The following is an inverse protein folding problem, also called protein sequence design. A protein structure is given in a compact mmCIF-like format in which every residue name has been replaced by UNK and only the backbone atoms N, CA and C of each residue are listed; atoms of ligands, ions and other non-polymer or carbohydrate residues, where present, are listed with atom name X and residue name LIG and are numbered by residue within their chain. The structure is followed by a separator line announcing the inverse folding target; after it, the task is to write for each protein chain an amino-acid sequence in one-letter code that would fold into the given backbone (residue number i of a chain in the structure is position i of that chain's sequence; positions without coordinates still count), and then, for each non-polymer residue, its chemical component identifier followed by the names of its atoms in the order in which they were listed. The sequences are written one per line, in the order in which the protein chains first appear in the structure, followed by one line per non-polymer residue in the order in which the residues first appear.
data_IF_668966957822
#
_entry.id   IF_668966957822
#
_cell.length_a   1.000
_cell.length_b   1.000
_cell.length_c   1.000
_cell.angle_alpha   90.00
_cell.angle_beta   90.00
_cell.angle_gamma   90.00
#
_symmetry.space_group_name_H-M   'P 1'
#
loop_
_entity.id
_entity.type
_entity.pdbx_description
1 polymer ?
#
# COMPACT_ATOMS: atom_id res chain seq x y z
N UNK A 1 14.24 -1.20 -14.79
CA UNK A 1 14.60 -0.15 -15.85
C UNK A 1 13.89 1.13 -15.39
N UNK A 2 12.51 1.11 -16.01
CA UNK A 2 11.45 1.86 -15.61
C UNK A 2 10.68 1.24 -13.83
N UNK A 3 11.04 1.82 -13.10
CA UNK A 3 10.58 1.73 -11.67
C UNK A 3 9.05 2.49 -11.30
N UNK A 4 9.02 3.04 -12.48
CA UNK A 4 7.79 3.61 -12.52
C UNK A 4 6.60 3.81 -13.31
N UNK A 5 6.67 2.80 -14.16
CA UNK A 5 5.98 2.32 -15.67
C UNK A 5 4.82 1.99 -14.79
N UNK A 6 3.54 2.50 -15.24
CA UNK A 6 2.63 2.98 -14.57
C UNK A 6 1.79 1.73 -14.30
N UNK A 7 1.07 0.28 -15.57
CA UNK A 7 0.91 -0.55 -15.12
C UNK A 7 1.84 -1.76 -14.63
N UNK A 8 2.84 -2.09 -14.05
CA UNK A 8 4.02 -2.51 -13.08
C UNK A 8 2.95 -3.05 -12.06
N UNK A 9 2.95 -4.59 -11.24
CA UNK A 9 2.64 -4.67 -10.17
C UNK A 9 3.11 -3.94 -9.11
N UNK A 10 2.30 -3.85 -8.47
CA UNK A 10 2.80 -2.85 -6.85
C UNK A 10 3.90 -4.00 -5.92
N UNK A 11 4.53 -3.86 -5.54
CA UNK A 11 5.29 -4.55 -4.31
C UNK A 11 5.32 -4.22 -3.03
N UNK A 12 5.19 -4.60 -2.10
CA UNK A 12 5.14 -4.06 -0.50
C UNK A 12 5.86 -4.22 0.35
N UNK A 13 6.24 -4.19 1.08
CA UNK A 13 6.84 -5.13 2.31
C UNK A 13 6.35 -4.53 3.06
N UNK A 14 5.44 -4.72 4.10
CA UNK A 14 4.96 -4.22 5.05
C UNK A 14 5.72 -5.10 6.85
N UNK A 15 6.01 -6.00 6.55
CA UNK A 15 7.53 -6.43 7.78
C UNK A 15 8.57 -5.76 7.07
N UNK A 16 8.53 -4.50 7.65
CA UNK A 16 9.82 -3.31 6.91
C UNK A 16 11.26 -3.86 7.26
N UNK A 17 11.18 -4.63 8.68
CA UNK A 17 11.80 -5.03 9.00
C UNK A 17 13.07 -6.09 8.58
N UNK A 18 12.51 -6.43 7.65
CA UNK A 18 12.86 -7.43 6.68
C UNK A 18 13.06 -6.70 5.21
N UNK A 19 13.88 -5.76 5.25
CA UNK A 19 14.19 -4.56 4.31
C UNK A 19 15.48 -4.92 3.49
N UNK A 20 16.09 -6.28 4.02
CA UNK A 20 17.36 -6.60 3.29
C UNK A 20 16.96 -7.40 1.96
N UNK A 21 15.78 -8.22 2.89
CA UNK A 21 15.36 -9.25 1.33
C UNK A 21 14.84 -8.48 0.26
N UNK A 22 14.07 -7.03 0.75
CA UNK A 22 13.49 -5.71 -0.61
C UNK A 22 14.84 -5.74 -1.50
N UNK A 23 15.99 -5.32 -0.44
CA UNK A 23 16.96 -4.66 -1.41
C UNK A 23 18.01 -5.59 -2.14
N UNK A 24 17.78 -6.87 -1.66
CA UNK A 24 19.02 -7.78 -2.19
C UNK A 24 18.04 -8.17 -3.57
N UNK A 25 16.10 -8.32 -3.75
CA UNK A 25 15.58 -8.58 -4.45
C UNK A 25 15.86 -7.44 -5.79
N UNK A 26 15.76 -5.92 -5.42
CA UNK A 26 16.10 -4.75 -5.77
C UNK A 26 17.49 -4.57 -6.66
N UNK A 27 18.45 -5.48 -5.82
CA UNK A 27 19.63 -5.27 -6.74
C UNK A 27 19.75 -6.40 -7.54
N UNK A 28 19.21 -7.41 -7.31
CA UNK A 28 19.40 -8.50 -8.26
C UNK A 28 18.22 -8.51 -9.96
N UNK A 29 17.26 -7.68 -9.23
CA UNK A 29 16.09 -7.22 -10.79
C UNK A 29 16.71 -6.34 -11.37
N UNK A 30 18.04 -5.81 -11.10
CA UNK A 30 18.61 -4.53 -11.95
C UNK A 30 17.90 -3.33 -11.84
N UNK A 31 17.20 -3.27 -10.92
CA UNK A 31 16.94 -1.37 -10.51
C UNK A 31 17.99 -0.50 -10.33
N UNK A 32 17.83 0.73 -9.55
CA UNK A 32 19.31 1.50 -9.33
C UNK A 32 19.48 1.45 -8.04
N UNK A 33 20.25 0.53 -7.49
CA UNK A 33 20.50 -0.47 -6.23
C UNK A 33 21.72 -1.19 -6.60
N UNK A 34 23.33 -0.34 -6.84
CA UNK A 34 24.41 -1.32 -6.83
C UNK A 34 24.53 -2.28 -5.21
N UNK A 35 25.36 -3.39 -5.70
CA UNK A 35 25.95 -4.35 -4.60
C UNK A 35 26.15 -3.25 -3.28
N UNK A 36 27.13 -1.99 -4.06
CA UNK A 36 27.89 -1.34 -2.56
C UNK A 36 26.79 -0.28 -1.80
N UNK A 37 25.85 -0.41 -2.36
CA UNK A 37 24.86 0.29 -1.53
C UNK A 37 24.10 -0.60 -0.62
N UNK A 38 24.20 -1.89 -1.04
CA UNK A 38 24.06 -3.30 0.22
C UNK A 38 24.54 -3.45 1.30
N UNK A 39 26.19 -3.20 0.91
CA UNK A 39 27.64 -2.93 1.28
C UNK A 39 27.34 -2.08 2.40
N UNK A 40 26.60 -1.06 2.12
CA UNK A 40 26.44 0.42 3.08
C UNK A 40 25.18 0.19 4.00
N UNK A 41 24.35 -0.81 4.19
CA UNK A 41 23.30 -1.05 4.68
C UNK A 41 23.13 -0.61 5.96
N UNK A 42 22.07 0.79 6.51
CA UNK A 42 21.65 1.12 7.92
C UNK A 42 23.01 2.53 8.14
N UNK A 43 23.92 2.95 6.83
CA UNK A 43 24.88 4.22 7.14
C UNK A 43 24.07 5.33 6.76
N UNK A 44 24.70 6.14 7.28
CA UNK A 44 24.47 7.82 7.18
C UNK A 44 24.62 7.62 5.75
N UNK A 45 23.94 8.86 5.34
CA UNK A 45 22.90 8.84 3.09
C UNK A 45 23.54 7.30 2.77
N UNK A 46 22.62 6.42 3.23
CA UNK A 46 22.82 5.11 2.07
C UNK A 46 21.06 5.31 1.67
N UNK A 47 21.00 4.28 0.44
CA UNK A 47 20.83 3.86 -0.47
C UNK A 47 19.69 3.17 0.11
N UNK A 48 20.02 2.48 1.64
CA UNK A 48 19.78 1.59 1.95
C UNK A 48 19.45 1.44 3.35
N UNK A 49 18.22 2.28 3.71
CA UNK A 49 18.18 2.86 5.26
C UNK A 49 17.48 1.22 6.13
N UNK A 50 17.59 1.14 7.24
CA UNK A 50 16.84 0.13 8.04
C UNK A 50 15.89 -0.36 7.97
N UNK A 51 14.86 0.55 7.19
CA UNK A 51 13.74 0.11 6.85
C UNK A 51 12.93 0.90 5.49
N UNK A 52 12.18 0.38 4.69
CA UNK A 52 12.51 0.97 3.58
C UNK A 52 11.48 2.22 3.37
N UNK A 53 12.13 3.26 2.58
CA UNK A 53 11.74 4.26 2.06
C UNK A 53 11.83 4.83 1.17
N UNK A 54 10.43 4.99 0.44
CA UNK A 54 9.95 5.28 -0.82
C UNK A 54 10.53 6.72 -1.42
N UNK A 55 10.84 7.51 -0.91
CA UNK A 55 11.47 8.76 -1.52
C UNK A 55 13.32 8.38 -1.77
N UNK A 56 13.82 7.75 -1.30
CA UNK A 56 15.57 7.42 -1.05
C UNK A 56 15.87 6.12 -1.69
N UNK A 57 14.93 5.33 -1.41
CA UNK A 57 15.73 3.67 -2.51
C UNK A 57 14.66 3.15 -3.32
N UNK A 58 15.65 3.97 -4.95
CA UNK A 58 14.67 3.10 -6.42
C UNK A 58 13.82 1.92 -6.12
N UNK A 59 12.54 1.50 -6.34
CA UNK A 59 11.71 0.53 -6.92
C UNK A 59 11.35 0.13 -5.56
N UNK A 60 11.40 1.08 -4.53
CA UNK A 60 10.40 0.57 -3.18
C UNK A 60 9.46 1.96 -2.91
N UNK A 61 8.15 0.56 -3.03
CA UNK A 61 6.98 1.29 -3.26
C UNK A 61 6.05 2.57 -2.52
N UNK A 62 6.62 1.93 -0.84
CA UNK A 62 6.28 2.74 0.32
C UNK A 62 6.87 2.54 1.47
N UNK A 63 6.87 3.72 2.42
CA UNK A 63 7.74 3.83 3.54
C UNK A 63 7.08 2.65 4.90
N UNK A 64 7.54 1.92 5.10
CA UNK A 64 6.92 0.51 6.18
C UNK A 64 8.13 0.96 7.44
N UNK A 65 8.17 -0.22 8.52
CA UNK A 65 9.09 -0.25 9.04
C UNK A 65 7.55 0.11 10.45
N UNK A 66 6.63 0.95 10.95
CA UNK A 66 5.67 0.86 12.24
C UNK A 66 4.95 -0.32 11.16
N UNK A 67 4.25 -1.41 11.64
CA UNK A 67 3.45 -2.44 11.46
C UNK A 67 1.91 -2.04 11.22
N UNK A 68 1.52 -2.86 10.15
CA UNK A 68 0.30 -2.99 9.87
C UNK A 68 -0.25 -1.78 8.66
N UNK A 69 0.54 -0.88 8.53
CA UNK A 69 0.38 0.40 7.52
C UNK A 69 0.81 -0.12 6.55
N UNK A 70 1.58 -1.15 6.30
CA UNK A 70 2.37 -1.46 4.87
C UNK A 70 0.95 -1.88 4.07
N UNK A 71 0.31 -3.36 4.78
CA UNK A 71 -0.86 -3.74 4.44
C UNK A 71 -2.43 -3.11 4.27
N UNK A 72 -2.17 -1.92 4.99
CA UNK A 72 -3.07 -0.74 4.74
C UNK A 72 -2.95 -0.08 3.57
N UNK A 73 -1.95 0.29 3.52
CA UNK A 73 -1.07 0.79 2.56
C UNK A 73 -1.65 0.15 0.91
N UNK A 74 -1.22 -0.74 0.79
CA UNK A 74 -1.74 -1.68 -0.20
C UNK A 74 -3.56 -1.57 -0.51
N UNK A 75 -3.97 -1.96 0.37
CA UNK A 75 -5.33 -1.79 0.23
C UNK A 75 -5.83 -0.33 -0.59
N UNK A 76 -4.93 0.41 0.15
CA UNK A 76 -5.32 1.84 -0.20
C UNK A 76 -4.86 1.65 -2.06
N UNK A 77 -3.67 1.09 -2.25
CA UNK A 77 -3.17 0.70 -3.68
C UNK A 77 -4.12 0.53 -4.98
N UNK A 78 -4.92 -0.68 -4.14
CA UNK A 78 -5.99 -1.37 -4.76
C UNK A 78 -7.34 -1.22 -5.36
N UNK A 79 -7.72 -0.17 -4.16
CA UNK A 79 -8.88 1.14 -3.93
C UNK A 79 -8.35 2.43 -5.30
N UNK A 80 -7.41 2.69 -5.37
CA UNK A 80 -6.89 3.50 -6.47
C UNK A 80 -6.41 2.42 -7.62
N UNK A 81 -6.23 1.57 -7.97
CA UNK A 81 -6.00 0.75 -9.29
C UNK A 81 -7.31 0.44 -9.63
N UNK A 82 -8.51 0.19 -8.48
CA UNK A 82 -9.75 -0.51 -9.22
C UNK A 82 -10.73 0.67 -9.58
N UNK A 83 -10.39 1.79 -9.15
CA UNK A 83 -11.11 3.45 -9.39
C UNK A 83 -10.57 3.41 -10.88
N UNK A 84 -8.99 3.61 -11.05
CA UNK A 84 -8.84 3.92 -12.47
C UNK A 84 -9.01 2.92 -13.64
N UNK A 85 -9.06 1.66 -13.71
CA UNK A 85 -9.01 0.65 -14.20
C UNK A 85 -10.62 0.51 -14.40
N UNK A 86 -11.79 1.00 -13.34
CA UNK A 86 -13.06 1.45 -14.33
C UNK A 86 -13.03 2.31 -14.74
N UNK A 87 -12.62 3.60 -14.56
CA UNK A 87 -12.44 5.36 -15.67
C UNK A 87 -11.83 4.51 -16.86
N UNK A 88 -10.63 4.03 -17.11
CA UNK A 88 -10.00 3.95 -18.48
C UNK A 88 -10.23 2.64 -19.15
N UNK A 89 -10.22 1.19 -18.67
CA UNK A 89 -10.40 0.08 -19.35
C UNK A 89 -11.54 -0.10 -20.33
N UNK A 90 -11.18 -0.20 -21.64
CA UNK A 90 -12.88 -0.63 -22.16
C UNK A 90 -12.29 -1.71 -23.32
N UNK A 91 -13.36 -2.55 -23.44
CA UNK A 91 -12.85 -3.90 -24.47
C UNK A 91 -11.82 -3.78 -25.06
N UNK A 92 -11.15 -5.09 -24.86
CA UNK A 92 -9.85 -4.99 -25.81
C UNK A 92 -8.86 -4.67 -25.30
N UNK A 93 -8.58 -3.43 -24.66
CA UNK A 93 -7.95 -2.40 -23.38
C UNK A 93 -8.07 -2.76 -22.44
N UNK A 94 -7.54 -3.90 -21.78
CA UNK A 94 -6.61 -3.65 -20.59
C UNK A 94 -5.53 -2.47 -19.88
N UNK A 95 -5.82 -0.88 -19.68
CA UNK A 95 -5.10 -0.49 -19.93
C UNK A 95 -3.96 -0.01 -18.44
N UNK A 96 -5.13 -1.02 -17.49
CA UNK A 96 -4.87 -1.04 -16.32
C UNK A 96 -5.11 -2.53 -15.56
N UNK A 97 -4.10 -3.51 -15.06
CA UNK A 97 -4.83 -5.03 -14.87
C UNK A 97 -3.57 -5.55 -14.30
N UNK A 98 -2.82 -4.70 -13.84
CA UNK A 98 -1.84 -5.16 -12.85
C UNK A 98 -2.69 -5.60 -10.97
N UNK A 99 -1.58 -6.54 -10.59
CA UNK A 99 -1.71 -6.84 -9.38
C UNK A 99 -1.43 -6.17 -8.09
N UNK A 100 -1.61 -6.12 -6.70
CA UNK A 100 -0.59 -5.24 -5.49
C UNK A 100 -0.72 -6.60 -4.81
N UNK A 101 0.97 -6.90 -4.67
CA UNK A 101 1.41 -7.77 -3.73
C UNK A 101 1.76 -6.73 -2.16
N UNK A 102 1.90 -7.54 -1.14
CA UNK A 102 2.29 -7.39 -0.34
C UNK A 102 2.75 -8.91 0.85
N UNK A 103 3.95 -8.41 1.07
CA UNK A 103 4.41 -9.23 2.11
C UNK A 103 4.00 -9.10 3.62
N UNK A 104 3.62 -9.78 4.40
CA UNK A 104 3.05 -9.03 5.95
C UNK A 104 3.34 -10.23 7.01
N UNK A 105 3.53 -10.11 8.46
CA UNK A 105 4.08 -10.85 8.94
C UNK A 105 3.41 -10.95 10.53
N UNK A 106 3.00 -11.93 11.88
CA UNK A 106 2.59 -12.03 12.51
C UNK A 106 2.18 -10.25 12.98
N UNK A 107 3.26 -9.47 13.24
CA UNK A 107 3.31 -8.42 13.82
C UNK A 107 2.36 -7.56 13.29
N UNK A 108 2.19 -7.72 11.74
CA UNK A 108 1.61 -6.66 10.71
C UNK A 108 -0.13 -6.90 11.32
N UNK A 109 -0.30 -8.63 11.75
CA UNK A 109 -1.45 -9.17 11.65
C UNK A 109 -2.13 -9.25 12.66
N UNK A 110 -1.54 -8.82 14.20
CA UNK A 110 -1.61 -8.52 15.32
C UNK A 110 -2.26 -6.37 15.47
N UNK A 111 -1.57 -5.62 14.70
CA UNK A 111 -2.10 -4.38 14.43
C UNK A 111 -3.24 -4.12 14.09
N UNK A 112 -4.34 -3.28 15.09
CA UNK A 112 -5.81 -2.67 14.43
C UNK A 112 -5.64 -2.57 13.28
N UNK A 113 -4.79 -1.62 12.77
CA UNK A 113 -5.19 -1.11 11.60
C UNK A 113 -4.82 -1.97 10.37
N UNK A 114 -4.56 -3.16 10.51
CA UNK A 114 -4.76 -4.76 9.17
C UNK A 114 -6.12 -4.87 9.67
N UNK A 115 -6.86 -4.95 10.36
CA UNK A 115 -8.27 -6.01 10.73
C UNK A 115 -9.14 -4.76 10.13
N UNK A 116 -9.17 -3.60 10.50
CA UNK A 116 -9.83 -2.03 9.81
C UNK A 116 -9.76 -2.66 7.82
N UNK A 117 -8.40 -2.50 7.69
CA UNK A 117 -8.34 -2.57 6.27
C UNK A 117 -8.61 -3.54 5.85
N UNK A 118 -8.07 -5.01 6.21
CA UNK A 118 -8.39 -5.80 5.81
C UNK A 118 -9.80 -5.84 6.08
N UNK A 119 -10.83 -5.61 6.91
CA UNK A 119 -12.52 -6.03 6.59
C UNK A 119 -12.96 -4.65 5.35
N UNK A 120 -12.32 -3.50 5.26
CA UNK A 120 -12.44 -2.59 4.14
C UNK A 120 -12.43 -3.12 2.89
N UNK A 121 -11.26 -4.18 2.53
CA UNK A 121 -10.85 -4.48 1.53
C UNK A 121 -11.93 -5.45 1.03
N UNK A 122 -12.22 -6.72 2.04
CA UNK A 122 -12.92 -7.45 1.75
C UNK A 122 -14.39 -7.18 1.55
N UNK A 123 -14.60 -5.87 2.44
CA UNK A 123 -16.32 -5.25 1.86
C UNK A 123 -16.43 -4.91 -0.03
N UNK A 124 -14.84 -4.29 -0.04
CA UNK A 124 -15.05 -3.41 -1.39
C UNK A 124 -14.58 -4.51 -2.70
N UNK A 125 -14.42 -5.98 -2.57
CA UNK A 125 -14.10 -7.13 -3.24
C UNK A 125 -13.26 -6.40 -4.21
N UNK A 126 -11.80 -6.30 -3.45
CA UNK A 126 -10.59 -5.85 -3.91
C UNK A 126 -9.40 -7.10 -4.17
N UNK A 127 -10.13 -7.46 -5.81
CA UNK A 127 -9.60 -8.64 -5.79
C UNK A 127 -8.33 -8.46 -6.72
N UNK A 128 -7.57 -7.58 -7.03
CA UNK A 128 -6.62 -7.05 -7.16
C UNK A 128 -5.79 -7.28 -6.25
N UNK A 129 -5.46 -7.62 -5.22
CA UNK A 129 -4.67 -7.88 -3.84
C UNK A 129 -4.47 -9.39 -3.10
N UNK A 130 -2.84 -9.69 -3.46
CA UNK A 130 -2.53 -10.99 -3.07
C UNK A 130 -1.40 -10.76 -1.94
N UNK A 131 -1.71 -10.95 -0.78
CA UNK A 131 -0.99 -10.50 0.52
C UNK A 131 0.08 -12.29 0.44
N UNK A 132 1.15 -12.04 0.43
CA UNK A 132 1.61 -13.48 1.30
C UNK A 132 2.15 -12.99 2.98
N UNK A 133 1.47 -13.74 3.56
CA UNK A 133 1.55 -13.82 4.87
C UNK A 133 2.91 -14.90 5.47
N UNK A 134 4.06 -14.38 5.95
CA UNK A 134 5.09 -14.80 6.17
C UNK A 134 5.19 -15.52 8.04
N UNK A 135 3.91 -16.40 7.65
CA UNK A 135 3.59 -17.40 9.05
C UNK A 135 4.37 -18.29 9.61
N UNK A 136 5.56 -17.62 10.88
CA UNK A 136 6.39 -18.08 11.11
C UNK A 136 6.56 -18.78 12.50
N UNK A 137 5.35 -18.44 13.30
CA UNK A 137 4.64 -17.83 14.32
C UNK A 137 5.87 -17.65 15.58
N UNK A 138 7.06 -16.55 15.35
CA UNK A 138 7.67 -16.22 16.01
C UNK A 138 7.42 -14.53 16.17
N UNK A 139 7.45 -13.72 17.19
CA UNK A 139 7.81 -12.43 17.48
C UNK A 139 8.91 -11.84 17.72
N UNK A 140 9.10 -10.78 18.46
CA UNK A 140 10.17 -9.88 18.58
C UNK A 140 10.45 -11.27 20.48
N UNK A 141 9.38 -11.04 21.34
CA UNK A 141 9.29 -11.61 22.49
C UNK A 141 9.27 -13.09 22.78
N UNK A 142 9.07 -13.79 21.89
CA UNK A 142 9.61 -15.35 21.19
C UNK A 142 7.74 -16.01 20.51
N UNK A 143 7.77 -17.35 20.54
CA UNK A 143 6.84 -18.18 19.84
C UNK A 143 5.04 -16.95 19.90
N UNK A 144 4.35 -17.17 19.13
CA UNK A 144 3.26 -15.81 18.36
C UNK A 144 2.45 -16.65 19.56
N UNK A 145 2.56 -18.19 19.98
CA UNK A 145 1.55 -18.78 21.86
C UNK A 145 1.83 -17.49 22.51
N UNK A 146 2.40 -16.90 23.06
CA UNK A 146 2.51 -16.11 23.95
C UNK A 146 1.21 -14.69 23.76
N UNK A 147 0.94 -13.95 22.79
CA UNK A 147 0.24 -13.37 22.55
C UNK A 147 -0.78 -13.15 21.44
N UNK A 148 -0.69 -14.00 20.78
CA UNK A 148 -1.17 -14.21 19.15
C UNK A 148 -1.29 -15.77 18.63
N UNK A 149 -2.97 -16.08 19.17
CA UNK A 149 -3.57 -17.25 19.41
C UNK A 149 -5.14 -17.60 18.24
N UNK A 150 -5.34 -16.16 17.65
CA UNK A 150 -6.86 -16.19 16.93
C UNK A 150 -6.12 -17.60 15.52
N UNK A 151 -7.45 -17.81 14.96
CA UNK A 151 -7.31 -18.45 13.55
C UNK A 151 -7.57 -17.46 12.75
N UNK A 152 -6.10 -16.98 12.23
CA UNK A 152 -6.15 -15.87 10.91
C UNK A 152 -6.57 -16.46 9.40
N UNK A 153 -6.95 -17.39 9.64
CA UNK A 153 -7.38 -18.15 7.91
C UNK A 153 -8.98 -17.78 8.50
N UNK A 154 -9.55 -18.23 9.59
CA UNK A 154 -10.90 -17.48 10.04
C UNK A 154 -11.00 -16.79 9.77
N UNK A 155 -10.31 -15.21 10.10
CA UNK A 155 -10.39 -14.56 10.45
C UNK A 155 -10.90 -13.11 8.98
N UNK A 156 -9.80 -13.97 8.22
CA UNK A 156 -9.91 -13.09 7.50
C UNK A 156 -11.25 -13.86 5.72
N UNK A 157 -11.55 -14.88 6.15
CA UNK A 157 -12.95 -15.50 5.62
C UNK A 157 -13.33 -14.45 5.77
N UNK A 158 -14.09 -14.58 7.45
CA UNK A 158 -14.83 -13.71 7.46
C UNK A 158 -14.82 -12.23 7.78
N UNK A 159 -13.89 -11.88 7.07
CA UNK A 159 -13.23 -10.12 6.31
C UNK A 159 -13.51 -9.84 4.87
N UNK A 160 -14.07 -11.41 4.59
CA UNK A 160 -14.15 -11.78 2.52
C UNK A 160 -12.98 -11.63 1.84
N UNK A 161 -12.12 -12.45 2.56
CA UNK A 161 -10.78 -12.90 1.57
C UNK A 161 -11.22 -14.12 1.44
N UNK A 162 -9.90 -14.44 0.54
CA UNK A 162 -9.98 -15.83 0.17
C UNK A 162 -8.62 -16.09 0.86
N UNK A 163 -8.43 -17.30 1.33
CA UNK A 163 -7.41 -17.45 2.29
C UNK A 163 -6.78 -18.91 1.85
N UNK A 164 -5.31 -19.18 1.62
CA UNK A 164 -4.64 -20.13 1.02
C UNK A 164 -3.61 -20.35 1.87
N UNK A 165 -3.34 -22.20 2.01
CA UNK A 165 -1.99 -22.20 2.66
C UNK A 165 -1.29 -22.71 2.15
N UNK A 166 0.42 -22.11 1.94
CA UNK A 166 1.17 -23.05 1.62
C UNK A 166 2.11 -23.57 2.56
N UNK A 167 1.74 -24.95 2.85
CA UNK A 167 2.43 -25.94 4.22
C UNK A 167 3.71 -26.02 4.66
N UNK A 168 4.77 -25.44 3.50
CA UNK A 168 6.03 -25.46 3.38
C UNK A 168 6.86 -24.23 2.49
N UNK A 169 7.35 -23.26 3.30
CA UNK A 169 7.60 -22.18 2.73
C UNK A 169 8.75 -22.22 1.72
N UNK A 170 10.04 -23.82 1.63
CA UNK A 170 10.84 -23.78 0.79
C UNK A 170 10.04 -24.28 -0.76
N UNK A 171 8.69 -24.77 -0.62
CA UNK A 171 8.16 -25.24 -1.54
C UNK A 171 8.07 -23.81 -2.66
N UNK A 172 8.70 -23.94 -3.54
CA UNK A 172 8.67 -22.89 -4.71
C UNK A 172 7.63 -23.16 -5.40
N UNK A 173 7.32 -24.59 -5.80
CA UNK A 173 6.70 -24.68 -6.70
C UNK A 173 4.97 -24.69 -6.14
N UNK A 174 4.85 -24.49 -4.74
CA UNK A 174 3.63 -24.71 -4.75
C UNK A 174 3.09 -23.00 -4.13
N UNK A 175 4.21 -22.57 -3.48
CA UNK A 175 3.71 -20.75 -3.78
C UNK A 175 3.68 -20.36 -5.16
N UNK A 176 3.90 -20.70 -6.17
CA UNK A 176 4.45 -20.46 -7.83
C UNK A 176 2.82 -20.77 -7.84
N UNK A 177 2.23 -22.05 -7.77
CA UNK A 177 0.73 -22.18 -7.67
C UNK A 177 0.18 -21.88 -6.83
N UNK A 178 -0.10 -21.65 -5.77
CA UNK A 178 -0.94 -20.59 -4.72
C UNK A 178 -1.01 -19.36 -5.46
N UNK A 179 0.22 -18.29 -5.94
CA UNK A 179 -0.18 -17.04 -6.73
C UNK A 179 -1.01 -16.91 -7.78
N UNK A 180 -0.72 -17.97 -8.75
CA UNK A 180 -1.14 -18.42 -10.01
C UNK A 180 -2.63 -18.58 -10.02
N UNK A 181 -2.98 -19.42 -8.97
CA UNK A 181 -4.86 -19.67 -8.23
C UNK A 181 -5.35 -18.33 -8.00
N UNK A 182 -4.37 -17.66 -6.72
CA UNK A 182 -4.87 -16.17 -6.35
C UNK A 182 -5.07 -14.88 -7.86
N UNK A 183 -4.09 -15.24 -8.37
CA UNK A 183 -4.28 -14.26 -10.20
C UNK A 183 -5.42 -14.64 -10.77
N UNK A 184 -6.34 -15.63 -10.81
CA UNK A 184 -7.47 -16.39 -11.38
C UNK A 184 -8.80 -15.87 -10.82
N UNK A 185 -8.75 -15.80 -9.44
CA UNK A 185 -9.58 -15.41 -8.76
C UNK A 185 -10.40 -13.90 -8.74
N UNK A 186 -11.08 -14.13 -8.45
CA UNK A 186 -12.45 -12.29 -9.14
C UNK A 186 -12.75 -12.33 -7.52
N UNK A 187 -13.68 -11.08 -7.43
CA UNK A 187 -14.59 -10.77 -6.62
C UNK A 187 -14.12 -10.17 -4.68
N UNK A 188 -12.67 -11.10 -4.79
CA UNK A 188 -12.38 -10.72 -3.27
C UNK A 188 -10.56 -10.91 -3.07
N UNK A 189 -10.17 -9.93 -2.21
CA UNK A 189 -8.67 -10.08 -1.66
C UNK A 189 -8.45 -11.68 -1.33
N UNK A 190 -6.67 -11.81 -1.77
CA UNK A 190 -5.88 -13.11 -0.95
C UNK A 190 -5.24 -12.98 -0.07
N UNK A 191 -5.46 -13.71 1.00
CA UNK A 191 -3.95 -13.85 1.79
C UNK A 191 -3.70 -15.54 1.42
N UNK A 192 -2.22 -15.69 0.87
CA UNK A 192 -1.77 -16.90 1.22
C UNK A 192 -0.77 -16.42 2.06
N UNK A 193 -1.23 -17.49 3.45
CA UNK A 193 -0.05 -17.98 4.49
C UNK A 193 0.60 -18.82 4.01
N UNK A 194 1.92 -19.11 4.25
CA UNK A 194 2.93 -19.32 3.79
C UNK A 194 4.06 -20.04 5.37
N UNK A 195 3.85 -21.22 5.55
CA UNK A 195 4.19 -21.36 6.64
C UNK A 195 5.47 -21.35 6.51
N UNK A 196 6.75 -20.65 6.99
CA UNK A 196 7.85 -20.58 6.82
C UNK A 196 8.61 -21.05 8.98
N UNK A 197 10.04 -20.64 8.61
CA UNK A 197 10.79 -21.75 9.72
C UNK A 197 11.87 -19.56 9.64
N UNK A 198 11.87 -18.75 10.65
CA UNK A 198 12.61 -17.91 10.82
C UNK A 198 13.56 -18.13 10.92
N UNK A 199 14.95 -17.42 10.12
CA UNK A 199 15.87 -17.54 9.92
C UNK A 199 16.16 -19.10 9.69
N UNK A 200 15.94 -19.49 8.88
CA UNK A 200 16.41 -20.93 8.02
C UNK A 200 17.56 -21.37 7.99
N UNK A 201 18.25 -22.51 8.37
CA UNK A 201 19.37 -22.42 8.11
C UNK A 201 20.32 -21.62 9.55
N UNK A 202 19.55 -20.87 10.00
CA UNK A 202 20.51 -20.08 11.13
C UNK A 202 20.93 -21.43 12.38
N UNK A 203 21.39 -21.32 13.26
CA UNK A 203 21.82 -22.30 14.83
C UNK A 203 20.89 -21.85 15.42
N UNK A 204 20.16 -20.42 15.09
CA UNK A 204 19.03 -20.57 16.39
C UNK A 204 17.85 -19.80 15.08
N UNK A 205 17.61 -20.73 14.17
CA UNK A 205 16.63 -21.30 13.52
C UNK A 205 15.09 -21.26 14.32
N UNK A 206 13.68 -20.67 14.04
CA UNK A 206 12.41 -21.06 14.86
C UNK A 206 12.65 -20.57 15.49
N UNK A 207 13.25 -19.35 15.99
CA UNK A 207 13.54 -18.57 17.41
C UNK A 207 13.61 -16.98 17.39
N UNK A 208 12.99 -16.54 18.57
CA UNK A 208 13.26 -15.16 18.55
C UNK A 208 14.36 -13.98 18.39
N UNK A 209 15.78 -15.36 18.50
CA UNK A 209 16.55 -14.83 18.31
C UNK A 209 17.21 -14.51 17.06
N UNK A 210 16.33 -15.40 16.11
CA UNK A 210 16.89 -15.11 14.63
C UNK A 210 16.40 -13.71 13.86
N UNK A 211 15.45 -13.21 15.03
CA UNK A 211 14.50 -11.54 14.51
C UNK A 211 15.69 -10.65 14.43
N UNK A 212 16.10 -10.46 15.83
CA UNK A 212 16.55 -8.88 16.04
C UNK A 212 18.37 -8.64 16.32
N UNK A 213 18.75 -9.64 16.26
CA UNK A 213 20.38 -9.51 16.57
C UNK A 213 21.08 -10.07 15.19
N UNK A 214 22.21 -9.43 15.26
CA UNK A 214 23.05 -9.97 13.95
C UNK A 214 23.70 -10.86 14.63
N UNK A 215 23.18 -11.75 13.77
CA UNK A 215 24.28 -13.38 14.48
C UNK A 215 25.79 -13.42 14.83
N UNK A 216 26.03 -12.41 14.32
CA UNK A 216 27.86 -12.44 14.35
C UNK A 216 28.39 -13.62 12.99
N UNK A 217 29.68 -13.22 13.58
CA UNK A 217 30.63 -14.07 12.06
C UNK A 217 30.36 -15.51 12.18
N UNK A 218 30.41 -16.04 13.49
CA UNK A 218 30.58 -17.23 13.05
C UNK A 218 29.77 -17.80 12.81
N UNK A 219 28.04 -17.47 13.76
CA UNK A 219 26.63 -17.77 13.18
C UNK A 219 26.20 -17.76 11.73
N UNK A 220 26.82 -16.78 11.06
CA UNK A 220 26.73 -16.90 10.05
C UNK A 220 27.52 -17.47 8.20
N UNK A 221 28.74 -18.10 8.91
CA UNK A 221 29.25 -18.98 8.71
C UNK A 221 28.75 -20.61 8.79
N UNK A 222 28.16 -20.50 9.93
CA UNK A 222 27.65 -21.54 10.09
C UNK A 222 26.22 -21.88 9.57
N UNK A 223 25.79 -20.82 9.30
CA UNK A 223 24.16 -20.67 8.18
C UNK A 223 24.74 -21.13 7.10
N UNK A 224 25.70 -20.48 6.09
CA UNK A 224 26.52 -20.72 4.97
C UNK A 224 26.30 -22.32 4.68
N UNK A 225 27.28 -22.99 5.44
CA UNK A 225 27.65 -24.45 5.86
C UNK A 225 26.02 -25.49 5.92
N UNK A 226 25.55 -24.75 6.38
CA UNK A 226 24.04 -25.29 7.11
C UNK A 226 23.03 -25.19 5.51
N UNK A 227 23.25 -24.42 4.39
CA UNK A 227 22.81 -23.86 3.44
C UNK A 227 23.56 -24.12 2.08
N UNK A 228 24.44 -25.01 2.37
CA UNK A 228 25.65 -25.44 1.18
C UNK A 228 26.13 -24.23 0.91
N UNK A 229 26.53 -23.48 1.17
CA UNK A 229 27.11 -21.95 0.71
C UNK A 229 28.16 -21.87 1.14
N UNK A 230 29.62 -21.09 0.63
CA UNK A 230 30.49 -20.93 0.87
C UNK A 230 30.79 -19.70 2.10
N UNK A 231 31.08 -20.45 3.03
CA UNK A 231 30.83 -19.53 4.17
C UNK A 231 32.39 -18.66 4.02
N UNK A 232 33.60 -18.69 3.36
CA UNK A 232 34.72 -17.05 2.83
C UNK A 232 34.20 -16.15 2.64
N UNK A 233 32.89 -16.37 1.82
CA UNK A 233 32.63 -15.51 0.58
C UNK A 233 31.81 -14.42 1.38
N UNK A 234 31.96 -13.37 0.98
CA UNK A 234 30.86 -11.75 1.38
C UNK A 234 30.64 -11.17 0.61
N UNK A 235 29.34 -11.06 -0.04
CA UNK A 235 28.17 -10.42 -0.94
C UNK A 235 28.83 -11.04 -2.32
N UNK A 236 28.74 -12.00 -2.19
CA UNK A 236 28.87 -13.43 -3.24
C UNK A 236 28.24 -13.70 -3.92
N UNK A 237 27.58 -12.94 -5.06
CA UNK A 237 26.66 -13.37 -6.33
C UNK A 237 26.50 -14.54 -7.37
N UNK A 238 26.31 -16.08 -7.38
CA UNK A 238 26.82 -16.68 -7.97
C UNK A 238 26.55 -16.25 -9.71
N UNK A 239 27.22 -16.56 -10.92
CA UNK A 239 27.11 -15.13 -12.33
C UNK A 239 25.45 -16.01 -12.49
N UNK A 240 24.82 -17.51 -12.62
CA UNK A 240 24.30 -18.05 -13.12
C UNK A 240 23.10 -17.54 -12.17
N UNK A 241 23.04 -17.35 -11.31
CA UNK A 241 21.94 -17.00 -10.23
C UNK A 241 21.47 -15.10 -10.85
N UNK A 242 22.32 -14.29 -10.89
CA UNK A 242 22.63 -12.98 -11.65
C UNK A 242 22.34 -13.11 -12.60
N UNK A 243 22.12 -14.16 -13.95
CA UNK A 243 21.62 -14.14 -14.70
C UNK A 243 20.49 -14.20 -14.69
N UNK A 244 19.98 -15.52 -14.14
CA UNK A 244 18.45 -15.42 -14.16
C UNK A 244 17.86 -14.57 -13.24
N UNK A 245 18.08 -13.63 -12.10
CA UNK A 245 17.05 -12.72 -11.84
C UNK A 245 17.36 -11.39 -12.52
N UNK A 246 18.33 -11.23 -13.77
CA UNK A 246 18.64 -10.30 -14.35
C UNK A 246 17.68 -10.17 -15.96
N UNK A 247 16.98 -11.57 -16.24
CA UNK A 247 16.29 -11.87 -16.94
C UNK A 247 14.67 -10.62 -16.96
N UNK A 248 14.34 -10.35 -15.50
CA UNK A 248 13.49 -9.62 -15.14
C UNK A 248 13.97 -8.18 -15.86
N UNK A 249 15.02 -7.41 -16.43
CA UNK A 249 15.24 -6.43 -17.03
C UNK A 249 14.43 -6.39 -18.60
N UNK A 250 14.87 -7.38 -19.18
CA UNK A 250 14.50 -7.85 -20.38
C UNK A 250 13.56 -8.26 -20.57
N UNK A 251 12.66 -9.08 -19.82
CA UNK A 251 11.22 -8.87 -19.94
C UNK A 251 10.27 -7.95 -19.25
N UNK A 252 10.68 -7.78 -18.40
CA UNK A 252 10.10 -6.09 -17.82
C UNK A 252 10.23 -5.35 -19.07
N UNK A 253 11.31 -4.91 -19.90
CA UNK A 253 11.16 -3.88 -21.01
C UNK A 253 10.44 -4.89 -22.05
N UNK A 254 10.15 -5.73 -22.35
CA UNK A 254 9.43 -6.20 -23.26
C UNK A 254 7.77 -5.98 -22.91
N UNK A 255 7.60 -6.36 -21.94
CA UNK A 255 6.15 -6.68 -21.42
C UNK A 255 5.31 -4.62 -21.36
N UNK A 256 6.60 -3.95 -21.14
CA UNK A 256 6.47 -2.55 -20.89
C UNK A 256 6.42 -2.13 -22.84
N UNK A 257 6.81 -2.47 -23.38
CA UNK A 257 6.96 -2.14 -24.84
C UNK A 257 5.31 -2.70 -25.52
N UNK A 258 4.86 -3.66 -25.40
CA UNK A 258 3.49 -4.23 -25.55
C UNK A 258 2.70 -3.09 -24.58
N UNK A 259 2.76 -3.38 -23.17
CA UNK A 259 2.03 -1.88 -22.84
C UNK A 259 2.43 -0.59 -23.23
N UNK A 260 3.14 -0.14 -23.97
CA UNK A 260 3.01 1.01 -24.38
C UNK A 260 2.25 1.27 -25.78
N UNK A 261 2.46 -0.06 -26.86
CA UNK A 261 1.65 0.05 -27.55
C UNK A 261 0.47 0.03 -27.89
N UNK A 262 0.20 -1.36 -26.90
CA UNK A 262 -1.56 -0.84 -26.56
C UNK A 262 -1.79 0.53 -26.21
N UNK A 263 -1.40 1.40 -25.22
CA UNK A 263 -1.65 2.67 -25.15
C UNK A 263 -1.58 3.52 -25.97
N UNK A 264 -0.47 3.16 -27.07
CA UNK A 264 -1.01 3.86 -28.50
C UNK A 264 -2.10 3.72 -29.29
N UNK A 265 -2.88 2.65 -29.24
CA UNK A 265 -3.57 1.74 -29.98
C UNK A 265 -4.56 2.54 -29.32
N UNK A 266 -4.92 2.21 -27.77
CA UNK A 266 -6.25 2.72 -27.28
C UNK A 266 -6.06 4.61 -27.27
N UNK A 267 -5.07 5.30 -27.01
CA UNK A 267 -5.36 6.82 -27.67
C UNK A 267 -5.63 7.20 -28.99
N UNK A 268 -5.66 6.53 -30.01
CA UNK A 268 -6.24 6.88 -31.33
C UNK A 268 -7.29 5.78 -31.40
N UNK A 269 -7.99 5.56 -30.80
CA UNK A 269 -9.07 4.56 -30.69
C UNK A 269 -10.18 5.56 -30.00
N UNK A 270 -9.79 6.26 -28.47
CA UNK A 270 -10.60 6.52 -27.62
C UNK A 270 -9.45 7.87 -27.29
N UNK A 271 -9.78 8.83 -28.47
CA UNK A 271 -9.04 10.07 -28.14
C UNK A 271 -9.09 11.08 -26.98
N UNK A 272 -10.06 11.37 -27.00
CA UNK A 272 -10.75 12.10 -25.60
C UNK A 272 -9.95 11.31 -23.93
N UNK A 273 -10.42 10.10 -24.15
CA UNK A 273 -10.02 9.42 -23.03
C UNK A 273 -8.60 8.76 -22.63
N UNK A 274 -8.14 9.06 -23.80
CA UNK A 274 -6.46 8.90 -24.20
C UNK A 274 -5.99 10.03 -23.83
N UNK A 275 -6.09 11.23 -23.84
CA UNK A 275 -5.94 12.86 -23.24
C UNK A 275 -6.12 12.64 -21.96
N UNK A 276 -7.01 12.05 -21.10
CA UNK A 276 -7.86 12.15 -20.08
C UNK A 276 -6.65 10.79 -19.36
N UNK A 277 -6.22 10.05 -19.84
CA UNK A 277 -5.80 8.95 -19.13
C UNK A 277 -3.90 9.83 -19.24
N UNK A 278 -3.91 10.57 -20.28
CA UNK A 278 -2.13 10.80 -20.07
C UNK A 278 -2.36 12.07 -18.75
N UNK A 279 -3.14 13.01 -18.99
CA UNK A 279 -3.31 13.95 -17.69
C UNK A 279 -3.30 13.45 -16.32
N UNK A 280 -4.11 12.65 -16.47
CA UNK A 280 -4.12 11.81 -14.83
C UNK A 280 -2.91 11.00 -14.48
N UNK A 281 -2.00 10.38 -15.27
CA UNK A 281 -1.11 9.59 -15.23
C UNK A 281 0.19 10.51 -15.02
N UNK A 282 0.18 11.95 -15.34
CA UNK A 282 1.18 13.02 -14.89
C UNK A 282 1.28 13.56 -13.53
N UNK A 283 -0.08 13.16 -12.38
CA UNK A 283 0.00 13.80 -11.35
C UNK A 283 -0.16 15.24 -11.28
N UNK A 284 -0.25 15.95 -12.20
CA UNK A 284 -0.47 17.75 -12.18
C UNK A 284 -1.99 17.68 -12.39
N UNK A 285 -2.02 18.60 -11.40
CA UNK A 285 -3.99 19.27 -11.21
C UNK A 285 -4.19 19.72 -13.05
N UNK A 286 -5.72 19.75 -13.16
CA UNK A 286 -5.84 19.96 -14.78
C UNK A 286 -5.45 21.52 -14.48
N UNK A 287 -5.52 22.28 -15.76
CA UNK A 287 -5.14 23.73 -15.87
C UNK A 287 -6.20 24.58 -15.67
N UNK A 288 -6.47 25.48 -14.88
CA UNK A 288 -7.87 26.02 -14.22
C UNK A 288 -8.61 25.82 -13.91
N UNK A 289 -8.64 25.07 -13.12
CA UNK A 289 -9.32 24.41 -12.02
C UNK A 289 -9.78 25.32 -10.74
N UNK A 290 -8.79 26.23 -10.88
CA UNK A 290 -8.74 27.03 -9.44
C UNK A 290 -10.07 28.29 -9.79
N UNK A 291 -10.22 27.90 -11.11
CA UNK A 291 -11.46 28.92 -11.83
C UNK A 291 -12.98 28.33 -11.01
N UNK A 292 -13.28 26.93 -10.80
CA UNK A 292 -14.17 26.84 -9.89
C UNK A 292 -14.08 27.21 -8.23
N UNK A 293 -13.39 27.64 -7.68
CA UNK A 293 -13.34 27.84 -6.78
C UNK A 293 -13.94 28.63 -6.21
N UNK A 294 -15.03 28.51 -5.56
CA UNK A 294 -16.33 29.53 -4.46
C UNK A 294 -15.93 31.16 -4.16
N UNK A 295 -16.54 31.76 -4.57
CA UNK A 295 -16.15 33.32 -3.70
C UNK A 295 -17.08 33.26 -2.57
N UNK A 296 -17.03 33.73 -1.26
CA UNK A 296 -17.82 33.67 -0.22
C UNK A 296 -17.76 35.17 0.41
N UNK A 297 -17.45 36.03 -0.67
CA UNK A 297 -17.38 37.71 -0.48
C UNK A 297 -18.94 37.72 -0.50
N UNK A 298 -19.63 38.63 1.30
CA UNK A 298 -21.23 38.76 0.87
C UNK A 298 -22.15 37.71 1.24
N UNK A 299 -21.41 36.59 1.39
CA UNK A 299 -22.52 35.15 2.11
C UNK A 299 -23.27 35.09 3.37
N UNK A 300 -24.05 34.57 3.62
CA UNK A 300 -24.28 34.53 5.00
C UNK A 300 -23.64 33.52 5.07
N UNK A 301 -23.55 34.09 6.89
CA UNK A 301 -22.10 33.23 6.98
C UNK A 301 -22.64 31.77 7.91
N UNK A 302 -21.55 30.56 7.86
CA UNK A 302 -22.01 29.00 7.79
C UNK A 302 -20.58 28.55 8.16
N UNK A 303 -20.56 27.69 9.40
CA UNK A 303 -19.16 26.97 9.63
C UNK A 303 -18.49 26.10 8.55
N UNK A 304 -16.71 26.70 8.80
CA UNK A 304 -16.10 26.26 8.01
C UNK A 304 -15.61 25.16 7.30
N UNK A 305 -16.43 24.04 8.06
CA UNK A 305 -16.82 22.61 7.29
C UNK A 305 -17.78 22.80 6.53
N UNK A 306 -18.92 23.70 6.19
CA UNK A 306 -19.77 23.51 5.26
C UNK A 306 -19.15 24.16 4.24
N UNK A 307 -18.53 25.41 4.18
CA UNK A 307 -17.55 26.18 3.42
C UNK A 307 -16.84 25.49 2.56
N UNK A 308 -16.24 24.02 3.35
CA UNK A 308 -15.48 23.12 2.54
C UNK A 308 -15.93 22.02 1.88
N UNK A 309 -17.38 21.74 2.39
CA UNK A 309 -18.35 20.89 1.27
C UNK A 309 -18.55 21.73 0.41
N UNK A 310 -18.63 22.62 -0.03
CA UNK A 310 -18.78 23.56 -0.86
C UNK A 310 -17.56 23.66 -1.91
N UNK A 311 -16.38 24.02 -1.67
CA UNK A 311 -15.13 23.87 -2.02
C UNK A 311 -15.39 22.72 -2.81
N UNK A 312 -15.17 21.28 -2.26
CA UNK A 312 -14.56 20.04 -2.54
C UNK A 312 -16.09 19.92 -3.48
N UNK A 313 -17.22 20.46 -3.91
CA UNK A 313 -18.25 19.55 -4.83
C UNK A 313 -17.98 20.97 -5.99
N UNK A 314 -17.33 22.08 -5.81
CA UNK A 314 -17.05 22.91 -6.37
C UNK A 314 -16.16 22.34 -7.66
N UNK A 315 -14.99 22.30 -7.50
CA UNK A 315 -13.93 21.88 -7.49
C UNK A 315 -13.76 20.20 -8.57
N UNK A 316 -15.03 19.20 -7.57
CA UNK A 316 -14.68 17.91 -8.43
C UNK A 316 -15.09 17.36 -9.54
N UNK A 317 -15.67 18.21 -10.03
CA UNK A 317 -15.62 18.16 -11.83
C UNK A 317 -14.65 18.50 -12.59
N UNK A 318 -13.87 19.56 -11.82
CA UNK A 318 -12.68 20.13 -12.36
C UNK A 318 -11.47 19.56 -11.82
N UNK A 319 -11.20 18.61 -11.64
CA UNK A 319 -10.67 17.93 -10.57
C UNK A 319 -11.17 16.76 -10.51
N UNK A 320 -10.83 15.64 -11.58
CA UNK A 320 -11.45 14.20 -11.33
C UNK A 320 -10.90 13.45 -10.25
N UNK A 321 -9.21 13.78 -10.40
CA UNK A 321 -8.60 12.81 -9.59
C UNK A 321 -9.23 12.89 -7.89
N UNK A 322 -9.66 14.16 -7.41
CA UNK A 322 -10.06 14.07 -6.24
C UNK A 322 -11.16 12.75 -5.71
N UNK A 323 -10.76 12.33 -4.76
CA UNK A 323 -11.78 10.98 -4.31
C UNK A 323 -11.36 10.98 -2.74
N UNK A 324 -12.86 10.52 -2.41
CA UNK A 324 -12.31 10.48 -1.21
C UNK A 324 -13.69 10.48 0.20
N UNK A 325 -13.89 10.67 1.02
CA UNK A 325 -14.89 10.32 1.70
C UNK A 325 -15.11 10.47 3.04
N UNK A 326 -15.22 9.78 3.99
CA UNK A 326 -15.00 9.64 5.55
C UNK A 326 -15.21 8.41 6.83
N UNK A 327 -14.45 8.28 7.65
CA UNK A 327 -14.84 7.96 8.79
C UNK A 327 -16.27 7.75 9.09
N UNK A 328 -17.11 7.39 8.63
CA UNK A 328 -19.04 7.53 8.88
C UNK A 328 -19.17 8.73 9.51
N UNK A 329 -18.36 9.97 9.14
CA UNK A 329 -19.10 11.06 9.54
C UNK A 329 -19.42 12.27 8.26
N UNK A 330 -19.60 11.77 7.10
CA UNK A 330 -19.98 12.22 6.05
C UNK A 330 -21.21 13.65 5.79
N UNK A 331 -22.03 13.30 6.38
CA UNK A 331 -22.62 14.45 7.07
C UNK A 331 -22.22 15.75 7.51
N UNK A 332 -21.77 15.18 8.98
CA UNK A 332 -21.26 15.83 9.41
C UNK A 332 -19.54 16.47 9.33
N UNK A 333 -19.27 15.84 8.49
CA UNK A 333 -17.95 16.98 8.24
C UNK A 333 -18.30 17.67 6.86
N UNK A 334 -19.16 16.97 6.01
CA UNK A 334 -19.50 17.82 4.69
C UNK A 334 -18.43 17.41 3.46
N UNK A 335 -18.39 16.29 3.67
CA UNK A 335 -17.22 15.64 2.47
C UNK A 335 -17.89 14.35 1.34
N UNK A 336 -19.39 14.76 1.41
CA UNK A 336 -19.50 14.05 0.12
C UNK A 336 -19.55 14.84 -1.08
N UNK A 337 -19.30 14.12 -2.20
CA UNK A 337 -18.95 14.60 -3.57
C UNK A 337 -20.53 14.22 -4.40
N UNK A 338 -21.38 15.42 -4.62
CA UNK A 338 -22.62 15.38 -5.33
C UNK A 338 -22.73 14.97 -6.46
N UNK A 339 -21.62 15.66 -6.95
CA UNK A 339 -21.44 15.07 -8.51
C UNK A 339 -20.86 13.65 -9.08
N UNK A 340 -20.96 12.67 -7.77
CA UNK A 340 -20.43 11.07 -7.81
C UNK A 340 -21.28 10.51 -6.86
N UNK A 341 -21.82 9.17 -6.94
CA UNK A 341 -22.01 8.17 -6.30
C UNK A 341 -21.00 7.29 -5.17
N UNK A 342 -21.82 6.43 -4.49
CA UNK A 342 -20.66 5.90 -3.75
C UNK A 342 -19.78 5.10 -4.92
N UNK A 343 -18.60 4.88 -3.96
CA UNK A 343 -17.32 3.72 -4.42
C UNK A 343 -17.63 1.96 -3.53
N UNK A 344 -18.01 1.41 -4.69
CA UNK A 344 -17.91 0.29 -3.36
C UNK A 344 -18.19 -0.79 -4.85
N UNK A 345 -18.31 -2.25 -4.82
CA UNK A 345 -18.13 -3.66 -5.53
C UNK A 345 -18.95 -3.45 -6.96
N UNK A 346 -18.53 -3.54 -7.94
CA UNK A 346 -19.04 -3.34 -9.50
C UNK A 346 -19.37 -1.51 -9.88
N UNK A 347 -18.88 -0.82 -8.64
CA UNK A 347 -19.23 0.57 -9.44
C UNK A 347 -18.36 1.70 -8.84
N UNK A 348 -16.43 0.96 -9.13
CA UNK A 348 -15.70 1.46 -9.35
C UNK A 348 -15.01 2.77 -9.62
N UNK A 349 -15.80 2.83 -10.39
CA UNK A 349 -15.52 4.79 -11.41
C UNK A 349 -16.09 5.81 -10.12
N UNK A 350 -16.71 5.45 -8.93
CA UNK A 350 -17.25 6.60 -8.66
C UNK A 350 -16.48 6.97 -7.02
N UNK A 351 -16.52 8.38 -6.45
CA UNK A 351 -15.66 8.96 -6.31
C UNK A 351 -15.96 9.87 -4.35
N UNK A 352 -16.94 8.61 -4.21
CA UNK A 352 -17.37 8.83 -2.38
C UNK A 352 -17.16 7.49 -1.89
N UNK A 353 -16.35 7.40 -0.70
CA UNK A 353 -15.50 6.35 -0.30
C UNK A 353 -16.23 6.10 1.47
N UNK A 354 -16.82 4.68 1.46
CA UNK A 354 -17.22 5.31 2.77
C UNK A 354 -16.31 4.07 3.68
N UNK A 355 -15.45 4.69 4.39
CA UNK A 355 -14.33 3.98 5.19
C UNK A 355 -14.99 3.31 6.15
N UNK A 356 -16.04 3.39 7.16
CA UNK A 356 -16.78 3.37 8.47
C UNK A 356 -15.77 3.97 9.10
N UNK A 357 -15.65 3.44 10.45
CA UNK A 357 -15.51 3.51 11.64
C UNK A 357 -13.84 3.50 11.74
N UNK A 358 -13.30 3.83 11.17
CA UNK A 358 -11.28 3.34 11.08
C UNK A 358 -11.48 4.39 10.52
N UNK A 359 -10.18 5.48 11.19
CA UNK A 359 -9.66 6.44 10.66
C UNK A 359 -8.29 6.11 10.74
N UNK A 360 -7.70 4.96 11.00
CA UNK A 360 -6.28 4.50 11.33
C UNK A 360 -6.07 4.19 9.87
N UNK A 361 -7.18 2.87 9.19
CA UNK A 361 -7.12 2.34 8.21
C UNK A 361 -7.77 3.13 7.35
N UNK A 362 -8.73 4.70 7.06
CA UNK A 362 -8.64 5.39 6.12
C UNK A 362 -6.90 6.29 6.29
N UNK A 363 -6.60 6.51 7.18
CA UNK A 363 -5.24 7.25 6.92
C UNK A 363 -4.27 7.02 5.75
N UNK A 364 -4.27 5.56 6.63
CA UNK A 364 -3.26 4.40 6.07
C UNK A 364 -3.42 3.98 4.84
N UNK A 365 -4.72 4.05 4.09
CA UNK A 365 -5.20 3.34 3.01
C UNK A 365 -5.44 4.44 2.04
N UNK A 366 -5.23 5.99 2.57
CA UNK A 366 -5.30 7.47 1.31
C UNK A 366 -3.62 7.54 1.36
N UNK A 367 -3.25 7.00 2.56
CA UNK A 367 -1.18 7.04 2.39
C UNK A 367 -1.12 6.02 0.94
N UNK A 368 -1.66 4.65 0.81
CA UNK A 368 -1.68 3.92 -0.36
C UNK A 368 -2.38 4.27 -1.65
N UNK A 369 -3.12 5.33 -1.76
CA UNK A 369 -3.64 5.96 -3.10
C UNK A 369 -3.11 6.94 -3.13
N UNK A 370 -2.43 7.85 -2.52
CA UNK A 370 -1.42 8.71 -2.90
C UNK A 370 -0.27 8.05 -3.55
N UNK A 371 0.43 7.12 -2.84
CA UNK A 371 1.46 6.65 -3.06
C UNK A 371 1.21 5.87 -4.68
N UNK A 372 -0.17 4.90 -4.99
CA UNK A 372 -0.17 5.08 -6.21
C UNK A 372 -0.36 5.99 -7.32
N UNK A 373 -0.54 6.73 -7.08
CA UNK A 373 -0.59 7.98 -7.61
C UNK A 373 -1.66 8.11 -8.87
N UNK A 374 -1.82 9.20 -9.36
CA UNK A 374 -2.90 9.75 -10.59
C UNK A 374 -4.54 9.76 -9.48
N UNK A 375 -4.88 9.93 -8.22
CA UNK A 375 -6.06 10.21 -7.47
C UNK A 375 -5.30 11.07 -6.12
N UNK A 376 -6.17 12.00 -6.03
CA UNK A 376 -5.94 12.88 -4.52
C UNK A 376 -6.69 12.43 -3.31
N UNK A 377 -6.24 11.23 -2.57
CA UNK A 377 -7.38 11.06 -1.69
C UNK A 377 -7.88 12.21 -0.75
N UNK A 378 -8.87 12.39 -0.50
CA UNK A 378 -9.39 12.97 1.17
C UNK A 378 -10.08 12.01 2.03
N UNK A 379 -10.65 12.67 3.20
CA UNK A 379 -10.56 11.77 4.54
C UNK A 379 -11.26 12.78 5.58
N UNK A 380 -12.63 12.73 6.08
CA UNK A 380 -13.00 13.44 6.85
C UNK A 380 -13.05 12.84 8.07
N UNK A 381 -12.80 13.01 9.02
CA UNK A 381 -12.97 12.93 10.60
C UNK A 381 -13.15 14.12 11.50
N UNK A 382 -13.39 13.71 13.00
CA UNK A 382 -13.48 14.93 14.04
C UNK A 382 -11.67 15.45 14.28
N UNK A 383 -11.51 16.63 14.34
CA UNK A 383 -10.36 16.45 14.90
C UNK A 383 -9.55 16.41 15.88
N UNK A 384 -10.55 15.83 16.69
CA UNK A 384 -10.01 14.72 18.18
C UNK A 384 -10.23 13.78 18.08
N UNK A 385 -10.85 12.84 16.72
CA UNK A 385 -10.06 11.35 16.44
C UNK A 385 -8.80 11.59 15.56
N UNK A 386 -7.85 12.45 15.39
CA UNK A 386 -7.31 12.41 14.14
C UNK A 386 -5.80 11.72 14.79
N UNK A 387 -5.69 11.94 16.52
CA UNK A 387 -5.02 10.97 17.81
C UNK A 387 -5.27 9.64 16.68
N UNK A 388 -6.25 8.78 16.49
CA UNK A 388 -6.35 7.30 15.92
C UNK A 388 -6.03 7.37 15.01
N UNK A 389 -5.52 8.07 14.01
CA UNK A 389 -4.43 8.29 12.91
C UNK A 389 -3.69 8.30 12.90
N UNK A 390 -2.88 9.28 13.79
CA UNK A 390 -1.42 10.04 13.68
C UNK A 390 -0.34 9.26 13.11
N UNK A 391 -0.31 8.11 13.57
CA UNK A 391 0.97 6.90 12.57
C UNK A 391 0.25 7.24 10.91
N UNK A 392 -0.05 7.13 10.88
CA UNK A 392 -0.51 7.55 9.14
C UNK A 392 -0.34 8.90 8.48
N UNK A 393 -0.51 9.84 9.44
CA UNK A 393 -0.18 11.47 8.96
C UNK A 393 1.27 11.16 9.41
N UNK A 394 2.01 11.01 10.18
CA UNK A 394 3.22 10.58 9.98
C UNK A 394 3.97 10.24 8.77
N UNK A 395 3.35 9.11 8.02
CA UNK A 395 4.00 8.63 7.24
C UNK A 395 3.18 9.19 6.09
N UNK A 396 2.57 10.14 5.76
CA UNK A 396 1.89 10.65 4.81
C UNK A 396 2.95 11.80 4.81
N UNK A 397 3.74 12.44 5.89
CA UNK A 397 4.30 13.84 6.24
C UNK A 397 5.70 12.85 5.38
N UNK A 398 6.53 12.12 6.20
CA UNK A 398 7.68 11.41 5.66
C UNK A 398 7.90 10.64 4.30
N UNK A 399 6.56 10.18 3.87
CA UNK A 399 6.64 9.46 2.66
C UNK A 399 6.67 10.67 1.24
N UNK A 400 6.58 11.61 1.63
CA UNK A 400 6.05 13.14 0.91
C UNK A 400 5.49 13.09 -0.31
N UNK A 401 3.54 12.93 0.69
CA UNK A 401 2.65 12.09 -0.60
C UNK A 401 1.80 13.33 -0.34
N UNK A 402 0.67 13.39 -1.26
CA UNK A 402 -0.71 14.43 -1.12
C UNK A 402 -1.71 13.61 -0.96
N UNK A 403 -1.63 13.68 0.43
CA UNK A 403 -3.38 13.47 1.43
C UNK A 403 -3.85 14.62 1.50
N UNK A 404 -5.09 14.45 1.89
CA UNK A 404 -5.87 15.85 2.41
C UNK A 404 -6.66 15.29 3.43
N UNK A 405 -6.50 15.49 4.64
CA UNK A 405 -7.27 15.58 5.69
C UNK A 405 -8.34 16.41 6.26
N UNK A 406 -9.43 16.01 6.25
CA UNK A 406 -10.90 17.25 6.63
C UNK A 406 -10.84 17.06 7.84
N UNK A 407 -10.63 17.63 8.67
CA UNK A 407 -10.57 18.09 10.00
C UNK A 407 -11.40 18.60 10.66
N UNK A 408 -12.76 18.06 11.22
CA UNK A 408 -13.61 19.36 11.46
C UNK A 408 -14.11 19.20 13.30
N UNK A 409 -15.15 19.90 13.35
CA UNK A 409 -14.98 20.13 15.06
C UNK A 409 -13.64 20.67 15.79
N UNK A 410 -13.30 21.60 15.41
CA UNK A 410 -11.90 21.48 16.15
C UNK A 410 -11.44 22.01 17.36
N UNK A 411 -12.47 22.75 17.47
CA UNK A 411 -12.48 23.07 19.58
C UNK A 411 -13.60 22.76 20.15
N UNK A 412 -13.69 23.37 21.80
CA UNK A 412 -14.74 23.03 22.30
C UNK A 412 -16.17 24.01 21.73
N UNK A 413 -16.06 24.33 20.52
CA UNK A 413 -16.85 25.47 20.06
C UNK A 413 -18.30 24.05 19.54
N UNK A 414 -17.95 22.77 19.65
CA UNK A 414 -18.81 21.95 19.46
C UNK A 414 -19.61 22.03 20.09
N UNK A 415 -19.30 22.30 21.68
CA UNK A 415 -20.29 21.90 23.04
C UNK A 415 -20.97 20.70 23.57
N UNK A 416 -22.06 20.22 23.48
CA UNK A 416 -22.85 19.66 24.29
C UNK A 416 -22.73 17.97 23.77
N UNK A 417 -21.62 17.29 23.36
CA UNK A 417 -20.73 16.40 23.44
C UNK A 417 -19.44 16.13 24.08
N UNK A 418 -19.32 17.28 24.53
CA UNK A 418 -18.25 17.28 26.04
C UNK A 418 -16.57 16.87 25.45
N UNK A 419 -16.10 16.96 26.84
CA UNK A 419 -14.76 16.80 26.48
C UNK A 419 -13.85 16.09 25.48
N UNK A 420 -14.27 14.57 25.33
CA UNK A 420 -14.02 13.62 24.62
C UNK A 420 -14.13 13.89 22.81
N UNK A 421 -14.74 15.16 22.85
CA UNK A 421 -15.05 15.55 21.66
C UNK A 421 -14.19 16.45 21.12
N UNK A 422 -13.96 16.97 21.76
CA UNK A 422 -13.17 18.87 21.93
C UNK A 422 -12.28 18.70 21.92
N UNK A 423 -11.60 19.35 21.00
CA UNK A 423 -9.90 18.90 20.37
C UNK A 423 -9.07 20.28 21.95
N UNK A 424 -8.08 20.47 22.17
CA UNK A 424 -7.31 20.73 22.78
C UNK A 424 -5.97 21.13 22.64
N UNK A 425 -5.44 19.48 22.40
CA UNK A 425 -4.15 19.17 21.95
C UNK A 425 -3.65 18.85 20.53
N UNK A 426 -4.55 18.94 19.48
CA UNK A 426 -4.11 18.80 18.62
C UNK A 426 -3.72 19.33 17.09
N UNK A 427 -3.68 20.86 17.40
CA UNK A 427 -3.10 21.50 16.56
C UNK A 427 -1.54 21.67 17.31
#
# INVERSE_FOLDING_TARGET
KNPKWFNRDRFLLSAGHGSMLLYSLLHLTGYDLSLDEIKRFRQLHSKTPGHPENVLTPGVEITTGPLGQGFANGVGMGIAQKHLQALFNRDGFPIIDHFIYCICSDGDLMEGVSYESASLAGHLGLDNLIYLYDDNQVTIDGPTSLAFSEDVTKRFEAAGWEVSVVEDGNDLGAIEYAIAEAQTSTGKPKLIRIKTIIGFGMPKQGTNKAHSDAPGEEAVKETKRNLDWPENKQFFIPKDALAHFRKAVKDGAAREKDWNALVKAYEKQFPDLGKTLKETRSNELPQGWETALPKFDDVEAKATRAYSGDVINAIADKVPQLIGGSGDLTPSNNTYIKSSSNFEPGRYANRNIHFGIREHAMGSTMNGMALYGSVIPFGGTFQTFSDYMRPAIRLAALSHIRVIFVYTHDSIGLGEDGPTHQSVEHL
#
